data_IF_571142406097
#
_entry.id   IF_571142406097
#
_cell.length_a   1.000
_cell.length_b   1.000
_cell.length_c   1.000
_cell.angle_alpha   90.00
_cell.angle_beta   90.00
_cell.angle_gamma   90.00
#
_symmetry.space_group_name_H-M   'P 1'
#
loop_
_entity.id
_entity.type
_entity.pdbx_description
1 polymer ?
#
# COMPACT_ATOMS: atom_id res chain seq x y z
N UNK A 1 -1.67 10.32 -6.18
CA UNK A 1 -1.67 8.97 -5.63
C UNK A 1 -2.72 8.42 -5.84
N UNK A 2 -3.95 7.18 -6.53
CA UNK A 2 -5.42 6.54 -6.69
C UNK A 2 -5.62 6.98 -5.25
N UNK A 3 -6.83 6.90 -5.12
CA UNK A 3 -8.18 7.12 -4.26
C UNK A 3 -7.69 5.49 -3.66
N UNK A 4 -8.21 4.55 -4.60
CA UNK A 4 -8.40 3.39 -3.44
C UNK A 4 -7.68 2.38 -4.38
N UNK A 5 -7.35 1.25 -3.93
CA UNK A 5 -6.77 0.17 -4.11
C UNK A 5 -8.25 -0.98 -5.28
N UNK A 6 -7.75 -1.16 -6.60
CA UNK A 6 -8.73 -2.14 -7.14
C UNK A 6 -9.33 -3.56 -6.79
N UNK A 7 -8.04 -4.35 -6.31
CA UNK A 7 -8.24 -5.21 -5.57
C UNK A 7 -8.95 -5.77 -4.12
N UNK A 8 -8.58 -4.63 -3.25
CA UNK A 8 -8.77 -4.97 -2.29
C UNK A 8 -9.87 -3.72 -1.31
N UNK A 9 -10.29 -2.39 -2.24
CA UNK A 9 -10.81 -1.37 -1.88
C UNK A 9 -10.23 -0.44 -1.29
N UNK A 10 -8.95 -0.52 -0.33
CA UNK A 10 -8.28 0.00 0.96
C UNK A 10 -8.38 1.34 0.14
N UNK A 11 -8.86 2.47 0.95
CA UNK A 11 -8.67 3.64 0.78
C UNK A 11 -8.17 4.84 1.86
N UNK A 12 -8.30 5.84 1.65
CA UNK A 12 -7.71 7.20 2.69
C UNK A 12 -8.94 6.56 3.76
N UNK A 13 -8.10 6.67 5.39
CA UNK A 13 -8.81 6.69 6.36
C UNK A 13 -8.30 8.01 7.14
N UNK A 14 -9.62 8.51 8.26
CA UNK A 14 -9.30 9.67 8.64
C UNK A 14 -8.81 9.31 10.12
N UNK A 15 -8.17 9.62 10.74
CA UNK A 15 -7.80 9.66 12.00
C UNK A 15 -7.12 10.84 12.79
N UNK A 16 -6.25 10.74 13.84
CA UNK A 16 -5.73 11.54 15.04
C UNK A 16 -4.54 11.22 15.35
N UNK A 17 -3.36 12.19 14.86
CA UNK A 17 -2.48 12.38 15.74
C UNK A 17 -2.36 12.25 17.29
N UNK A 18 -1.71 11.14 18.67
CA UNK A 18 -2.38 11.10 19.28
C UNK A 18 -1.15 11.26 20.89
N UNK A 19 0.15 11.37 19.70
CA UNK A 19 1.70 10.81 20.32
C UNK A 19 2.90 12.13 20.22
N UNK A 20 3.44 12.35 20.92
CA UNK A 20 4.17 13.44 20.98
C UNK A 20 5.74 12.67 20.18
N UNK A 21 6.57 14.09 19.52
CA UNK A 21 7.52 13.11 18.89
C UNK A 21 8.70 12.52 19.95
N UNK A 22 9.62 11.92 19.42
CA UNK A 22 10.58 11.31 20.35
C UNK A 22 11.72 12.31 21.27
N UNK A 23 11.29 12.42 22.60
CA UNK A 23 12.63 13.00 23.29
C UNK A 23 11.84 14.12 24.28
N UNK A 24 10.42 14.95 23.80
CA UNK A 24 9.91 16.43 24.31
C UNK A 24 9.02 15.69 24.75
N UNK A 25 8.44 14.22 25.75
CA UNK A 25 7.88 14.41 27.17
C UNK A 25 8.64 12.80 27.66
N UNK A 26 9.11 13.62 28.83
CA UNK A 26 9.67 12.42 29.93
C UNK A 26 8.43 11.68 30.06
N UNK A 27 8.18 10.52 30.59
CA UNK A 27 7.40 9.36 29.75
C UNK A 27 6.05 9.77 30.83
N UNK A 28 6.08 10.75 32.14
CA UNK A 28 4.90 11.73 32.62
C UNK A 28 3.58 12.42 31.18
N UNK A 29 4.44 12.59 30.28
CA UNK A 29 3.11 13.58 29.29
C UNK A 29 2.97 12.86 28.13
N UNK A 30 3.57 11.58 28.14
CA UNK A 30 2.72 10.41 26.74
C UNK A 30 1.51 10.82 26.24
N UNK A 31 0.90 10.64 27.34
CA UNK A 31 -1.20 10.51 26.99
C UNK A 31 -1.54 11.76 26.83
N UNK A 32 -1.33 13.27 27.35
CA UNK A 32 -1.30 14.47 26.94
C UNK A 32 -1.10 14.94 25.87
N UNK A 33 -1.05 14.32 24.53
CA UNK A 33 -0.60 14.70 23.32
C UNK A 33 -1.78 15.48 22.30
N UNK A 34 -1.21 16.74 21.77
CA UNK A 34 -2.28 17.60 21.15
C UNK A 34 -2.97 16.47 19.84
N UNK A 35 -4.37 16.47 19.67
CA UNK A 35 -5.24 15.31 18.84
C UNK A 35 -5.32 16.45 17.83
N UNK A 36 -4.47 16.20 16.78
CA UNK A 36 -4.25 16.54 15.42
C UNK A 36 -5.06 15.85 14.46
N UNK A 37 -6.07 16.53 13.62
CA UNK A 37 -6.40 15.73 12.82
C UNK A 37 -5.32 14.95 11.58
N UNK A 38 -5.57 13.82 10.97
CA UNK A 38 -4.53 13.27 9.90
C UNK A 38 -5.12 12.07 9.04
N UNK A 39 -4.84 12.15 7.79
CA UNK A 39 -5.27 11.44 7.09
C UNK A 39 -3.81 10.38 7.32
N UNK A 40 -4.77 8.37 6.78
CA UNK A 40 -3.65 7.67 6.22
C UNK A 40 -4.23 7.31 4.97
N UNK A 41 -3.38 7.70 4.42
CA UNK A 41 -3.07 7.22 2.73
C UNK A 41 -2.67 5.80 2.73
N UNK A 42 -3.10 5.06 1.78
CA UNK A 42 -2.67 4.13 1.53
C UNK A 42 -1.65 3.97 0.34
N UNK A 43 -0.44 3.10 0.67
CA UNK A 43 0.64 2.83 -0.30
C UNK A 43 0.04 2.08 -1.38
N UNK A 44 -0.58 3.59 -2.48
CA UNK A 44 -0.79 2.35 -3.66
C UNK A 44 0.02 2.63 -4.64
N UNK A 45 0.19 1.89 -5.86
CA UNK A 45 0.67 2.30 -7.01
C UNK A 45 0.92 1.43 -7.95
N UNK A 46 0.92 2.20 -9.18
CA UNK A 46 0.36 1.39 -10.47
C UNK A 46 1.29 0.59 -10.79
N UNK A 47 0.31 -1.14 -11.01
CA UNK A 47 1.02 -2.19 -11.61
C UNK A 47 0.49 -2.95 -12.49
N UNK A 48 1.35 -3.49 -13.40
CA UNK A 48 0.85 -3.93 -14.48
C UNK A 48 0.47 -5.67 -14.27
N UNK A 49 -0.52 -6.15 -14.22
CA UNK A 49 -0.82 -7.49 -13.90
C UNK A 49 -0.99 -8.06 -15.28
N UNK A 50 -0.96 -9.52 -15.19
CA UNK A 50 -1.01 -10.40 -16.62
C UNK A 50 -2.48 -11.62 -15.95
N UNK A 51 -3.60 -11.19 -16.29
CA UNK A 51 -4.89 -11.82 -16.31
C UNK A 51 -4.70 -12.89 -17.31
N UNK A 52 -5.05 -14.68 -17.52
CA UNK A 52 -4.82 -15.04 -18.59
C UNK A 52 -3.35 -14.57 -19.85
N UNK A 53 -4.03 -14.31 -20.93
CA UNK A 53 -3.26 -13.67 -21.81
C UNK A 53 -3.28 -12.16 -22.14
N UNK A 54 -3.73 -11.49 -20.78
CA UNK A 54 -3.85 -9.84 -21.13
C UNK A 54 -3.41 -9.38 -19.94
N UNK A 55 -2.70 -8.28 -20.27
CA UNK A 55 -1.96 -7.51 -19.30
C UNK A 55 -2.81 -5.88 -18.95
N UNK A 56 -3.57 -6.23 -18.30
CA UNK A 56 -4.06 -5.10 -17.11
C UNK A 56 -2.81 -3.82 -16.26
N UNK A 57 -3.08 -3.11 -16.63
CA UNK A 57 -2.64 -1.95 -15.54
C UNK A 57 -3.72 -1.53 -14.37
N UNK A 58 -3.47 -1.61 -12.72
CA UNK A 58 -4.33 -1.10 -12.05
C UNK A 58 -3.34 -0.36 -11.33
N UNK A 59 -4.09 0.05 -10.10
CA UNK A 59 -3.74 1.15 -8.86
C UNK A 59 -3.91 -0.25 -7.75
N UNK A 60 -3.06 -0.39 -7.19
CA UNK A 60 -2.72 -1.89 -6.18
C UNK A 60 -1.79 -0.87 -5.03
N UNK A 61 -2.30 -1.65 -4.08
CA UNK A 61 -1.71 -1.57 -2.82
C UNK A 61 -0.66 -2.28 -2.70
N UNK A 62 0.41 -2.45 -1.76
CA UNK A 62 1.92 -2.94 -1.52
C UNK A 62 2.00 -4.30 -1.21
N UNK A 63 0.28 -4.42 0.03
CA UNK A 63 0.18 -6.18 0.10
C UNK A 63 0.00 -6.70 -1.02
N UNK A 64 -1.21 -6.32 -2.20
CA UNK A 64 -1.85 -6.94 -3.02
C UNK A 64 -0.58 -7.29 -3.99
N UNK A 65 0.08 -6.56 -4.20
CA UNK A 65 1.40 -6.06 -5.12
C UNK A 65 2.15 -7.70 -4.73
N UNK A 66 2.61 -7.84 -3.09
CA UNK A 66 3.29 -8.77 -2.65
C UNK A 66 2.50 -10.59 -2.92
N UNK A 67 1.14 -9.97 -3.04
CA UNK A 67 0.02 -11.58 -3.46
C UNK A 67 0.59 -12.18 -4.82
N UNK A 68 0.23 -10.76 -5.38
CA UNK A 68 -0.02 -11.28 -7.10
C UNK A 68 1.31 -11.80 -7.74
N UNK A 69 2.69 -10.91 -7.07
CA UNK A 69 4.16 -11.69 -7.03
C UNK A 69 4.03 -12.71 -6.86
N UNK A 70 3.35 -14.00 -5.70
CA UNK A 70 3.37 -14.93 -5.32
C UNK A 70 2.89 -15.49 -6.57
N UNK A 71 1.58 -15.28 -6.78
CA UNK A 71 0.41 -16.16 -7.99
C UNK A 71 1.11 -15.98 -9.61
N UNK A 72 2.58 -15.17 -9.30
CA UNK A 72 3.00 -14.93 -11.00
C UNK A 72 2.22 -14.18 -11.65
N UNK A 73 1.49 -13.32 -11.22
CA UNK A 73 0.34 -12.20 -11.86
C UNK A 73 1.01 -11.05 -12.23
N UNK A 74 2.19 -10.84 -12.19
CA UNK A 74 2.84 -9.38 -12.22
C UNK A 74 3.40 -9.92 -14.26
N UNK A 75 3.90 -8.69 -14.75
CA UNK A 75 4.01 -8.22 -16.11
C UNK A 75 5.32 -9.31 -16.00
N UNK A 76 6.42 -8.41 -15.03
CA UNK A 76 7.57 -8.74 -15.05
C UNK A 76 8.33 -9.87 -14.70
N UNK A 77 6.95 -11.20 -14.65
CA UNK A 77 7.58 -12.29 -14.02
C UNK A 77 7.30 -13.33 -15.25
N UNK A 78 6.77 -13.17 -15.68
CA UNK A 78 5.76 -13.63 -16.94
C UNK A 78 6.71 -13.79 -17.96
N UNK A 79 7.49 -12.74 -18.57
CA UNK A 79 8.62 -12.72 -19.22
C UNK A 79 9.56 -13.49 -18.78
N UNK A 80 10.27 -13.70 -18.05
CA UNK A 80 11.24 -14.23 -17.80
C UNK A 80 10.85 -16.41 -17.52
N UNK A 81 9.45 -16.50 -17.32
CA UNK A 81 9.12 -18.07 -17.76
C UNK A 81 9.14 -18.38 -19.09
N UNK A 82 9.13 -17.27 -19.94
CA UNK A 82 9.19 -17.49 -21.17
C UNK A 82 10.26 -17.61 -22.17
N UNK A 83 11.60 -17.13 -21.40
CA UNK A 83 12.31 -16.85 -21.77
C UNK A 83 13.62 -17.92 -21.53
N UNK A 84 13.11 -18.89 -20.14
CA UNK A 84 14.00 -20.09 -19.91
C UNK A 84 13.38 -21.41 -20.74
N UNK A 85 12.69 -21.44 -21.53
CA UNK A 85 12.54 -22.52 -22.46
C UNK A 85 13.15 -22.06 -24.02
#
# INVERSE_FOLDING_TARGET
MASFCMNCGKQTVYGRTQTHHRGVAGKRWRKRAHKTSRTFKPNIQKTTIVMGNTAYQMNLCAKCIKKFRKDNKLSSQRFQLQASL
#
